data_IF_440192867144
#
_entry.id   IF_440192867144
#
_cell.length_a   1.000
_cell.length_b   1.000
_cell.length_c   1.000
_cell.angle_alpha   90.00
_cell.angle_beta   90.00
_cell.angle_gamma   90.00
#
_symmetry.space_group_name_H-M   'P 1'
#
loop_
_entity.id
_entity.type
_entity.pdbx_description
1 polymer ?
#
# COMPACT_ATOMS: atom_id res chain seq x y z
N UNK A 1 -5.44 -20.96 8.21
CA UNK A 1 -4.41 -21.09 6.81
C UNK A 1 -2.87 -21.11 7.58
N UNK A 2 -1.83 -21.66 7.09
CA UNK A 2 -0.82 -21.64 7.39
C UNK A 2 0.20 -19.89 7.03
N UNK A 3 0.85 -19.78 8.01
CA UNK A 3 1.21 -18.84 7.87
C UNK A 3 2.17 -18.10 6.42
N UNK A 4 2.06 -17.06 5.62
CA UNK A 4 2.58 -16.89 4.41
C UNK A 4 4.06 -17.35 4.37
N UNK A 5 5.27 -17.86 4.35
CA UNK A 5 6.50 -18.91 4.31
C UNK A 5 7.23 -17.82 3.14
N UNK A 6 6.95 -17.60 2.36
CA UNK A 6 7.65 -17.20 1.61
C UNK A 6 7.50 -16.26 0.54
N UNK A 7 8.20 -15.45 -0.06
CA UNK A 7 8.46 -14.60 -0.75
C UNK A 7 6.70 -14.46 -1.81
N UNK A 8 7.23 -15.97 -2.83
CA UNK A 8 6.00 -16.25 -3.94
C UNK A 8 4.88 -16.71 -3.46
N UNK A 9 4.60 -17.44 -1.99
CA UNK A 9 3.24 -17.33 -1.15
C UNK A 9 2.68 -15.76 -1.33
N UNK A 10 3.17 -14.66 -0.75
CA UNK A 10 2.81 -13.56 -1.02
C UNK A 10 2.32 -12.96 -2.20
N UNK A 11 3.22 -13.17 -3.05
CA UNK A 11 2.79 -12.50 -4.14
C UNK A 11 1.26 -13.32 -4.93
N UNK A 12 1.25 -14.61 -4.71
CA UNK A 12 0.20 -15.48 -5.03
C UNK A 12 -1.20 -15.49 -4.46
N UNK A 13 -0.82 -14.77 -2.94
CA UNK A 13 -1.98 -14.26 -2.11
C UNK A 13 -2.41 -12.68 -2.48
N UNK A 14 -1.63 -11.74 -2.75
CA UNK A 14 -2.42 -10.54 -3.65
C UNK A 14 -3.29 -10.84 -4.85
N UNK A 15 -4.48 -10.30 -4.15
CA UNK A 15 -5.73 -9.91 -5.61
C UNK A 15 -5.46 -8.78 -6.34
N UNK A 16 -4.72 -8.81 -7.26
CA UNK A 16 -4.55 -7.74 -8.08
C UNK A 16 -5.43 -7.44 -8.90
N UNK A 17 -6.45 -8.67 -9.44
CA UNK A 17 -7.66 -8.48 -9.99
C UNK A 17 -9.06 -7.77 -9.67
N UNK A 18 -8.85 -7.40 -8.56
CA UNK A 18 -10.23 -6.70 -7.80
C UNK A 18 -11.15 -5.69 -8.81
N UNK A 19 -9.75 -4.63 -9.11
CA UNK A 19 -9.82 -3.69 -10.14
C UNK A 19 -10.61 -3.97 -11.78
N UNK A 20 -10.03 -4.70 -11.59
CA UNK A 20 -10.60 -5.62 -13.43
C UNK A 20 -12.50 -5.06 -13.53
N UNK A 21 -13.23 -5.41 -12.38
CA UNK A 21 -14.65 -5.09 -12.07
C UNK A 21 -14.73 -4.14 -12.36
N UNK A 22 -14.33 -2.78 -12.04
CA UNK A 22 -14.47 -1.82 -12.15
C UNK A 22 -14.41 -0.56 -13.50
N UNK A 23 -13.23 -1.64 -14.58
CA UNK A 23 -12.84 -0.96 -14.91
C UNK A 23 -14.41 -1.27 -16.35
N UNK A 24 -15.11 -2.33 -15.97
CA UNK A 24 -16.14 -2.45 -16.78
C UNK A 24 -17.32 -1.88 -17.12
N UNK A 25 -17.45 -0.88 -15.70
CA UNK A 25 -18.39 -0.18 -15.76
C UNK A 25 -18.00 1.63 -16.02
N UNK A 26 -17.14 1.98 -17.11
CA UNK A 26 -17.11 3.43 -17.30
C UNK A 26 -16.79 4.73 -16.21
N UNK A 27 -15.88 3.71 -15.08
CA UNK A 27 -16.00 4.32 -13.87
C UNK A 27 -14.56 4.59 -14.01
N UNK A 28 -13.37 6.25 -14.22
CA UNK A 28 -12.30 6.30 -14.28
C UNK A 28 -12.10 6.94 -12.67
N UNK A 29 -11.90 5.64 -11.56
CA UNK A 29 -11.86 5.42 -10.20
C UNK A 29 -10.31 5.31 -10.11
N UNK A 30 -9.38 4.95 -11.09
CA UNK A 30 -8.15 4.63 -10.71
C UNK A 30 -7.59 4.80 -12.04
N UNK A 31 -6.06 4.61 -12.19
CA UNK A 31 -5.63 4.67 -13.23
C UNK A 31 -4.07 3.40 -13.61
N UNK A 32 -3.90 3.00 -14.07
CA UNK A 32 -2.76 1.70 -14.21
C UNK A 32 -1.95 2.27 -14.17
N UNK A 33 -0.71 1.98 -13.16
CA UNK A 33 0.52 2.93 -12.66
C UNK A 33 1.27 2.08 -12.26
N UNK A 34 2.61 1.84 -12.99
CA UNK A 34 3.93 1.18 -13.02
C UNK A 34 4.90 1.96 -12.15
N UNK A 35 5.38 1.31 -10.74
CA UNK A 35 6.48 2.00 -10.21
C UNK A 35 7.36 1.96 -10.82
N UNK A 36 8.50 3.02 -10.58
CA UNK A 36 9.87 3.30 -11.15
C UNK A 36 10.78 2.84 -10.18
N UNK A 37 11.47 1.74 -10.29
CA UNK A 37 12.40 1.35 -9.60
C UNK A 37 13.53 2.15 -8.88
N UNK A 38 13.75 2.16 -7.66
CA UNK A 38 15.34 2.34 -6.93
C UNK A 38 16.52 1.40 -7.62
N UNK A 39 17.63 2.48 -8.00
CA UNK A 39 18.77 1.60 -7.89
C UNK A 39 19.25 1.60 -6.53
N UNK A 40 20.02 0.52 -6.34
CA UNK A 40 20.65 -0.55 -5.22
C UNK A 40 19.85 -0.22 -3.83
N UNK A 41 18.60 -0.81 -3.68
CA UNK A 41 17.92 -0.51 -2.58
C UNK A 41 18.41 -1.11 -1.64
N UNK A 42 18.52 -1.30 -0.68
CA UNK A 42 18.87 -1.42 0.63
C UNK A 42 17.03 -1.78 1.77
N UNK A 43 17.10 -2.67 2.42
CA UNK A 43 16.00 -2.75 3.85
C UNK A 43 16.04 -1.84 4.79
N UNK A 44 15.70 -0.92 5.56
CA UNK A 44 16.14 0.05 6.61
C UNK A 44 15.22 -0.57 7.98
N UNK A 45 14.16 -1.19 7.71
CA UNK A 45 13.21 -1.12 8.82
C UNK A 45 12.07 -2.53 8.21
N UNK A 46 11.43 -3.40 8.88
CA UNK A 46 10.34 -4.26 8.99
C UNK A 46 9.95 -4.27 10.35
N UNK A 47 9.06 -3.95 10.17
CA UNK A 47 7.37 -3.92 11.21
C UNK A 47 7.21 -5.30 11.76
N UNK A 48 7.97 -6.10 12.29
CA UNK A 48 7.97 -7.40 12.87
C UNK A 48 6.35 -7.40 12.98
N UNK A 49 5.80 -6.65 14.05
CA UNK A 49 4.52 -6.77 15.08
C UNK A 49 3.38 -7.08 14.05
N UNK A 50 3.80 -5.55 13.25
CA UNK A 50 2.54 -5.98 11.82
C UNK A 50 2.92 -6.89 10.81
N UNK A 51 3.93 -7.25 10.13
CA UNK A 51 4.08 -8.82 9.97
C UNK A 51 2.91 -9.89 10.67
N UNK A 52 3.20 -9.88 12.07
CA UNK A 52 2.75 -11.01 12.87
C UNK A 52 0.82 -10.76 12.72
N UNK A 53 0.54 -9.49 12.61
CA UNK A 53 -1.12 -9.41 12.64
C UNK A 53 -1.33 -9.56 11.21
N UNK A 54 -0.47 -10.00 10.04
CA UNK A 54 -0.72 -9.79 8.92
C UNK A 54 -0.30 -11.58 8.75
N UNK A 55 -0.53 -12.01 9.39
CA UNK A 55 0.35 -13.43 9.15
C UNK A 55 0.89 -13.76 8.23
N UNK A 56 2.13 -12.99 8.32
CA UNK A 56 3.39 -12.94 7.72
C UNK A 56 4.43 -13.28 8.34
N UNK A 57 5.75 -13.86 7.75
CA UNK A 57 7.03 -13.87 7.95
C UNK A 57 8.15 -12.47 7.88
N UNK A 58 8.62 -12.22 8.53
CA UNK A 58 9.35 -10.68 8.39
C UNK A 58 10.16 -11.07 7.62
N UNK A 59 10.92 -12.30 7.80
CA UNK A 59 12.10 -12.50 7.13
C UNK A 59 11.79 -12.81 5.43
N UNK A 60 10.82 -12.59 5.01
CA UNK A 60 10.27 -12.60 3.83
C UNK A 60 10.63 -11.52 3.25
N UNK A 61 10.94 -9.79 4.23
CA UNK A 61 11.21 -9.01 3.88
C UNK A 61 12.52 -8.57 3.48
N UNK A 62 13.35 -9.64 4.59
CA UNK A 62 14.63 -9.62 3.93
C UNK A 62 15.55 -10.35 2.93
N UNK A 63 14.79 -10.86 1.53
CA UNK A 63 15.03 -11.42 0.89
C UNK A 63 15.37 -10.71 -0.55
N UNK A 64 16.05 -10.63 -1.41
CA UNK A 64 16.05 -9.66 -2.57
C UNK A 64 15.36 -9.50 -3.26
N UNK A 65 14.55 -10.53 -3.40
CA UNK A 65 12.99 -10.11 -4.35
C UNK A 65 11.99 -9.39 -3.84
N UNK A 66 12.12 -9.50 -2.41
CA UNK A 66 11.15 -8.97 -1.60
C UNK A 66 11.90 -7.22 -1.33
N UNK A 67 12.73 -6.96 -1.80
CA UNK A 67 13.76 -5.66 -1.82
C UNK A 67 12.94 -5.12 -2.94
N UNK A 68 13.29 -6.16 -4.19
CA UNK A 68 12.87 -5.53 -5.53
C UNK A 68 11.67 -4.89 -5.74
N UNK A 69 10.38 -5.88 -4.90
CA UNK A 69 9.13 -5.51 -5.74
C UNK A 69 8.96 -3.91 -4.04
N UNK A 70 9.63 -4.09 -3.01
CA UNK A 70 9.29 -3.04 -2.34
C UNK A 70 9.94 -1.64 -2.82
N UNK A 71 10.63 -2.07 -3.78
CA UNK A 71 12.00 -0.91 -4.27
C UNK A 71 11.31 -0.02 -5.89
N UNK A 72 9.64 -0.88 -5.95
CA UNK A 72 9.51 -0.97 -7.28
C UNK A 72 9.57 -1.75 -8.61
N UNK A 73 10.25 -2.19 -8.61
CA UNK A 73 11.22 -3.61 -9.22
C UNK A 73 10.03 -4.82 -9.12
N UNK A 74 8.86 -5.08 -10.59
CA UNK A 74 7.96 -5.79 -10.63
C UNK A 74 8.04 -6.63 -11.98
N UNK A 75 9.01 -6.30 -12.27
CA UNK A 75 10.04 -7.62 -12.89
C UNK A 75 9.70 -8.91 -13.23
N UNK A 76 8.60 -9.58 -14.02
CA UNK A 76 8.23 -11.01 -13.85
C UNK A 76 7.74 -11.19 -12.90
N UNK A 77 6.28 -10.37 -12.05
CA UNK A 77 5.29 -10.66 -11.16
C UNK A 77 4.11 -9.86 -12.39
N UNK A 78 2.95 -10.76 -12.00
CA UNK A 78 1.45 -10.59 -12.36
C UNK A 78 0.76 -9.65 -11.68
N UNK A 79 1.71 -8.96 -11.34
CA UNK A 79 0.71 -7.45 -10.67
C UNK A 79 0.04 -6.23 -11.62
N UNK A 80 -0.81 -6.18 -11.06
CA UNK A 80 -1.76 -4.63 -12.00
C UNK A 80 -1.48 -3.81 -10.90
N UNK A 81 -0.53 -2.84 -10.80
CA UNK A 81 -0.45 -1.86 -9.95
C UNK A 81 -1.02 -0.35 -10.47
N UNK A 82 -2.08 -0.05 -9.70
CA UNK A 82 -2.73 1.22 -9.32
C UNK A 82 -2.47 1.96 -8.66
N UNK A 83 -2.76 3.33 -9.34
CA UNK A 83 -3.12 4.79 -8.24
C UNK A 83 -4.70 5.16 -8.38
N UNK A 84 -5.04 5.72 -7.39
CA UNK A 84 -6.55 5.53 -7.09
C UNK A 84 -7.11 7.01 -7.60
N UNK A 85 -7.66 7.63 -7.91
CA UNK A 85 -8.53 8.84 -8.06
C UNK A 85 -9.77 8.97 -7.16
N UNK A 86 -9.83 10.22 -6.23
CA UNK A 86 -11.22 10.66 -5.43
C UNK A 86 -11.24 11.74 -5.14
N UNK A 87 -12.33 12.12 -4.77
CA UNK A 87 -12.42 13.89 -4.40
C UNK A 87 -12.60 13.89 -2.97
N UNK A 88 -12.36 14.97 -2.35
CA UNK A 88 -12.51 15.84 -1.43
C UNK A 88 -12.08 17.04 -0.65
N UNK A 89 -11.55 17.30 0.25
CA UNK A 89 -11.15 18.76 1.04
C UNK A 89 -9.75 18.82 1.02
N UNK A 90 -9.20 19.97 0.18
CA UNK A 90 -7.68 20.39 0.48
C UNK A 90 -7.87 21.66 1.41
N UNK A 91 -6.82 21.82 2.28
CA UNK A 91 -6.84 23.36 2.80
C UNK A 91 -8.01 24.00 3.48
N UNK A 92 -9.24 22.97 3.71
CA UNK A 92 -10.30 23.60 3.68
C UNK A 92 -11.35 23.77 2.77
N UNK A 93 -10.77 23.50 1.17
CA UNK A 93 -11.64 24.30 0.22
C UNK A 93 -11.75 22.68 -0.41
N UNK A 94 -12.87 22.38 -1.28
CA UNK A 94 -13.32 21.97 -2.16
C UNK A 94 -12.41 20.77 -3.54
N UNK A 95 -12.02 20.13 -3.59
CA UNK A 95 -11.27 19.59 -4.62
C UNK A 95 -12.25 18.23 -5.06
N UNK A 96 -12.37 18.85 -6.53
CA UNK A 96 -13.35 18.21 -7.28
C UNK A 96 -12.21 16.28 -7.63
N UNK A 97 -11.11 16.95 -7.97
CA UNK A 97 -10.21 15.75 -8.25
C UNK A 97 -8.88 15.64 -7.56
N UNK A 98 -8.73 14.50 -6.43
CA UNK A 98 -7.77 14.33 -5.97
C UNK A 98 -7.03 12.96 -6.51
N UNK A 99 -6.13 12.73 -5.82
CA UNK A 99 -5.64 11.35 -6.26
C UNK A 99 -4.19 11.02 -5.67
N UNK A 100 -3.52 9.48 -5.40
CA UNK A 100 -2.52 9.33 -4.74
C UNK A 100 -1.46 9.69 -6.16
N UNK A 101 -1.01 10.81 -5.99
CA UNK A 101 0.28 11.20 -6.44
C UNK A 101 1.98 10.56 -5.86
N UNK A 102 1.62 9.48 -5.20
CA UNK A 102 3.13 9.01 -4.75
C UNK A 102 2.67 7.70 -4.32
N UNK A 103 1.04 7.11 -4.08
CA UNK A 103 1.31 5.96 -3.88
C UNK A 103 0.54 4.96 -4.72
N UNK A 104 1.14 3.62 -5.06
CA UNK A 104 0.65 2.96 -5.86
C UNK A 104 0.00 1.73 -5.03
N UNK A 105 -1.17 1.02 -5.54
CA UNK A 105 -1.33 -0.46 -4.68
C UNK A 105 -0.90 -1.19 -5.81
N UNK A 106 -0.46 -2.28 -5.05
CA UNK A 106 -0.48 -3.52 -5.52
C UNK A 106 -1.14 -4.61 -5.82
N UNK A 107 -1.77 -4.59 -5.24
CA UNK A 107 -3.71 -5.44 -4.70
C UNK A 107 -3.50 -5.50 -3.01
N UNK A 108 -4.49 -6.66 -2.89
CA UNK A 108 -5.53 -6.74 -1.70
C UNK A 108 -4.71 -8.20 -1.13
N UNK A 109 -4.62 -8.01 -0.30
CA UNK A 109 -4.43 -9.31 0.99
C UNK A 109 -4.83 -9.51 1.82
N UNK A 110 -5.89 -10.91 1.90
CA UNK A 110 -6.76 -11.16 2.83
C UNK A 110 -6.13 -12.06 3.58
N UNK A 111 -6.32 -11.46 5.45
CA UNK A 111 -5.81 -12.46 6.22
C UNK A 111 -6.91 -12.46 7.07
N UNK A 112 -6.77 -13.40 7.96
CA UNK A 112 -7.67 -14.29 9.14
C UNK A 112 -7.04 -14.60 10.31
N UNK A 113 -7.22 -13.97 11.48
CA UNK A 113 -7.34 -13.69 13.02
C UNK A 113 -7.23 -14.85 13.01
N UNK A 114 -5.91 -15.33 14.01
CA UNK A 114 -5.90 -16.88 14.40
C UNK A 114 -7.20 -17.23 15.54
N UNK A 115 -7.23 -15.85 16.13
CA UNK A 115 -8.37 -16.13 17.23
C UNK A 115 -9.60 -15.54 17.13
N UNK A 116 -9.71 -14.66 16.45
CA UNK A 116 -11.56 -14.26 16.83
C UNK A 116 -11.83 -14.90 15.08
N UNK A 117 -11.15 -15.57 14.20
CA UNK A 117 -11.72 -16.36 12.70
C UNK A 117 -11.93 -14.59 11.82
N UNK A 118 -12.20 -13.60 12.59
CA UNK A 118 -12.30 -12.50 11.40
C UNK A 118 -11.67 -12.44 10.39
N UNK A 119 -12.05 -12.41 9.25
CA UNK A 119 -11.03 -11.46 8.16
C UNK A 119 -11.05 -10.60 8.07
N UNK A 120 -9.82 -9.95 7.09
CA UNK A 120 -9.69 -8.78 6.79
C UNK A 120 -8.95 -8.72 5.94
N UNK A 121 -9.38 -7.67 5.04
CA UNK A 121 -8.50 -7.20 3.47
C UNK A 121 -8.11 -6.19 3.91
N UNK A 122 -6.49 -6.29 3.32
CA UNK A 122 -5.55 -5.01 3.33
C UNK A 122 -5.08 -4.90 2.12
N UNK A 123 -4.96 -3.00 1.97
CA UNK A 123 -4.27 -2.67 0.51
C UNK A 123 -3.12 -2.83 0.73
N UNK A 124 -2.11 -3.41 -0.30
CA UNK A 124 -1.13 -3.37 -0.15
C UNK A 124 -0.16 -2.05 -1.27
N UNK A 125 0.32 -1.60 -0.88
CA UNK A 125 0.76 -0.05 -1.33
C UNK A 125 1.96 0.18 -1.45
N UNK A 126 3.10 0.46 -2.48
CA UNK A 126 3.79 1.30 -2.63
C UNK A 126 3.62 2.96 -2.39
N UNK A 127 4.81 3.23 -1.41
CA UNK A 127 4.67 4.75 -1.04
C UNK A 127 5.60 5.40 -1.07
N UNK A 128 5.90 6.22 -2.55
CA UNK A 128 6.86 7.32 -2.82
C UNK A 128 8.08 6.13 -4.10
N UNK A 129 6.97 5.26 -4.84
CA UNK A 129 7.82 4.14 -6.27
C UNK A 129 7.77 5.35 -7.29
N UNK A 130 7.44 6.28 -7.03
CA UNK A 130 7.63 6.95 -8.62
C UNK A 130 6.54 7.71 -9.09
N UNK A 131 6.36 8.20 -10.11
CA UNK A 131 5.23 9.37 -10.77
C UNK A 131 4.12 8.54 -10.87
N UNK A 132 2.53 9.30 -10.70
CA UNK A 132 1.48 8.29 -11.03
C UNK A 132 0.95 9.50 -11.90
N UNK A 133 -0.15 9.54 -12.36
CA UNK A 133 -1.06 9.96 -13.37
C UNK A 133 -1.57 11.54 -12.10
N UNK A 134 -1.56 11.53 -11.12
CA UNK A 134 -1.75 12.30 -10.03
C UNK A 134 -0.20 13.11 -9.10
N UNK A 135 0.22 12.62 -9.68
CA UNK A 135 1.52 13.49 -8.94
C UNK A 135 1.86 15.06 -9.16
N UNK A 136 1.34 15.54 -10.21
CA UNK A 136 0.99 17.05 -10.47
C UNK A 136 2.68 17.69 -10.89
N UNK A 137 3.31 18.57 -9.62
CA UNK A 137 4.56 18.47 -9.97
C UNK A 137 5.62 18.01 -9.40
N UNK A 138 5.02 16.97 -8.54
CA UNK A 138 6.12 16.23 -7.90
C UNK A 138 6.52 15.39 -8.45
N UNK A 139 7.69 14.65 -7.70
CA UNK A 139 8.34 13.34 -8.66
C UNK A 139 7.93 11.83 -8.05
N UNK A 140 6.70 12.04 -7.46
CA UNK A 140 6.40 10.73 -7.01
C UNK A 140 6.84 9.96 -5.58
N UNK A 141 8.14 10.82 -5.57
CA UNK A 141 8.92 10.22 -4.42
C UNK A 141 8.47 10.50 -2.90
N UNK A 142 8.87 9.99 -1.94
CA UNK A 142 8.13 10.23 -0.59
C UNK A 142 9.50 10.12 0.52
N UNK A 143 9.62 11.51 1.51
CA UNK A 143 10.66 11.49 1.99
C UNK A 143 10.65 10.04 3.14
N UNK A 144 11.59 9.46 3.84
CA UNK A 144 11.20 8.33 4.85
C UNK A 144 10.72 8.67 6.04
N UNK A 145 10.06 9.91 6.39
CA UNK A 145 9.50 10.29 7.49
C UNK A 145 7.95 9.98 7.09
N UNK A 146 7.50 10.18 5.83
CA UNK A 146 6.17 10.27 5.11
C UNK A 146 6.11 8.77 5.26
N UNK A 147 6.92 7.77 5.15
CA UNK A 147 6.81 6.22 4.83
C UNK A 147 6.51 6.15 6.15
N UNK A 148 7.17 6.43 7.29
CA UNK A 148 6.74 5.39 8.28
C UNK A 148 6.01 6.46 9.19
N UNK A 149 5.03 7.22 9.13
CA UNK A 149 3.56 8.02 9.72
C UNK A 149 2.63 6.98 8.86
N UNK A 150 2.74 6.22 8.04
CA UNK A 150 1.62 5.11 7.40
C UNK A 150 1.58 3.95 8.20
N UNK A 151 2.64 3.73 8.48
CA UNK A 151 3.09 1.91 9.66
C UNK A 151 3.05 2.38 10.63
N UNK A 152 2.95 3.71 11.41
CA UNK A 152 3.24 3.39 12.85
C UNK A 152 1.45 4.21 13.52
N UNK A 153 1.32 4.15 14.53
CA UNK A 153 -0.10 4.59 14.91
C UNK A 153 0.02 6.17 15.10
N UNK A 154 -1.14 6.36 14.74
CA UNK A 154 -0.76 8.37 15.01
C UNK A 154 -2.03 8.73 15.75
N UNK A 155 -1.79 9.71 16.22
CA UNK A 155 -3.07 9.90 17.43
C UNK A 155 -4.21 10.99 16.28
N UNK A 156 -4.03 10.88 15.01
CA UNK A 156 -4.80 11.02 14.22
C UNK A 156 -5.65 10.29 13.61
N UNK A 157 -5.45 8.39 14.18
CA UNK A 157 -6.51 7.38 13.76
C UNK A 157 -7.64 7.41 14.50
N UNK A 158 -8.69 6.90 13.74
CA UNK A 158 -10.06 6.80 14.70
C UNK A 158 -10.04 6.21 15.75
N UNK A 159 -8.88 5.44 15.71
CA UNK A 159 -8.92 4.51 17.00
C UNK A 159 -8.14 4.87 18.34
N UNK A 160 -7.23 5.64 17.67
CA UNK A 160 -6.16 6.40 18.59
C UNK A 160 -6.10 7.26 19.23
N UNK A 161 -7.07 8.51 18.62
CA UNK A 161 -7.67 9.91 18.89
C UNK A 161 -8.65 9.87 19.57
N UNK A 162 -8.60 9.73 20.96
CA UNK A 162 -10.07 10.28 21.88
C UNK A 162 -9.13 11.64 21.99
N UNK A 163 -10.08 12.66 21.27
CA UNK A 163 -10.05 13.94 21.16
C UNK A 163 -10.69 14.56 22.83
N UNK A 164 -9.93 14.86 23.90
CA UNK A 164 -10.73 15.40 24.81
C UNK A 164 -11.67 16.08 24.80
N UNK A 165 -13.49 15.50 24.77
CA UNK A 165 -14.16 16.56 24.82
C UNK A 165 -13.50 18.01 25.63
N UNK A 166 -13.58 18.82 24.97
CA UNK A 166 -13.31 20.31 25.86
C UNK A 166 -14.92 20.27 27.08
N UNK A 167 -14.96 19.89 27.95
CA UNK A 167 -15.89 20.69 28.66
C UNK A 167 -16.34 22.45 28.78
#
# INVERSE_FOLDING_TARGET
>A
MSAVDTFDNLINSLNSDFFDHFNSKDIDIFSNCQPTPLENPRLIHVNKRFCIELGLKHNIFETERAKDLMSGNLAGLSLKPISVVYSGHQFGTWAGQLGDGRAITLGELATKDQTTQIESLWDIQLKGAGLTPYSRFADGRAVLRSCLLYTSPSPRDPKTSRMPSSA
#
